data_IF_474244080743
#
_entry.id   IF_474244080743
#
_cell.length_a   1.000
_cell.length_b   1.000
_cell.length_c   1.000
_cell.angle_alpha   90.00
_cell.angle_beta   90.00
_cell.angle_gamma   90.00
#
_symmetry.space_group_name_H-M   'P 1'
#
loop_
_entity.id
_entity.type
_entity.pdbx_description
1 polymer ?
#
# COMPACT_ATOMS: atom_id res chain seq x y z
N UNK A 1 8.64 -8.63 -21.15
CA UNK A 1 8.51 -6.86 -20.44
C UNK A 1 7.67 -7.13 -19.37
N UNK A 2 6.95 -7.00 -18.34
CA UNK A 2 6.62 -6.89 -17.02
C UNK A 2 5.86 -5.28 -16.63
N UNK A 3 4.56 -5.96 -15.65
CA UNK A 3 3.78 -4.56 -15.58
C UNK A 3 4.61 -3.45 -14.79
N UNK A 4 5.62 -3.72 -14.00
CA UNK A 4 6.46 -2.26 -13.70
C UNK A 4 7.07 -1.82 -14.85
N UNK A 5 7.71 -2.26 -15.73
CA UNK A 5 8.60 -1.59 -16.70
C UNK A 5 7.53 -0.94 -18.09
N UNK A 6 6.46 -2.07 -17.65
CA UNK A 6 5.18 -1.37 -18.68
C UNK A 6 4.45 0.19 -18.58
N UNK A 7 4.89 0.97 -17.51
CA UNK A 7 4.46 1.76 -16.78
C UNK A 7 5.37 2.86 -16.40
N UNK A 8 6.50 2.49 -17.03
CA UNK A 8 8.00 3.52 -17.36
C UNK A 8 8.13 3.82 -18.87
N UNK A 9 7.24 3.26 -19.67
CA UNK A 9 7.65 3.36 -20.83
C UNK A 9 7.44 4.45 -21.66
N UNK A 10 7.08 5.66 -21.02
CA UNK A 10 6.81 6.94 -21.81
C UNK A 10 7.72 8.04 -20.56
N UNK A 11 8.23 9.36 -20.97
CA UNK A 11 8.95 10.24 -20.55
C UNK A 11 8.10 11.10 -19.16
N UNK A 12 7.30 10.61 -18.78
CA UNK A 12 6.24 11.06 -17.91
C UNK A 12 6.61 10.26 -16.90
N UNK A 13 6.37 11.61 -15.26
CA UNK A 13 6.70 10.84 -14.17
C UNK A 13 5.47 10.12 -13.59
N UNK A 14 5.66 8.79 -12.90
CA UNK A 14 4.57 7.85 -12.58
C UNK A 14 4.20 8.42 -11.04
N UNK A 15 2.96 8.12 -10.55
CA UNK A 15 2.94 8.73 -9.42
C UNK A 15 2.16 7.23 -8.61
N UNK A 16 3.06 7.29 -7.78
CA UNK A 16 3.10 5.80 -6.65
C UNK A 16 2.70 6.25 -5.56
N UNK A 17 1.41 6.06 -5.00
CA UNK A 17 0.79 6.43 -3.96
C UNK A 17 0.73 4.75 -2.72
N UNK A 18 1.09 4.79 -1.76
CA UNK A 18 1.72 3.84 -0.71
C UNK A 18 0.55 4.01 0.28
N UNK A 19 0.01 2.78 0.76
CA UNK A 19 -1.03 2.22 1.49
C UNK A 19 -0.70 1.28 2.84
N UNK A 20 -0.52 1.70 3.97
CA UNK A 20 -0.69 -0.11 4.92
C UNK A 20 -1.45 -0.25 4.77
N UNK A 21 -1.43 -1.78 4.33
CA UNK A 21 -3.01 -2.32 4.71
C UNK A 21 -3.29 -2.75 5.65
N UNK A 22 -4.59 -2.78 5.64
CA UNK A 22 -5.22 -3.36 7.49
C UNK A 22 -5.04 -2.30 8.06
N UNK A 23 -5.23 -0.65 7.91
CA UNK A 23 -5.11 0.40 8.37
C UNK A 23 -6.34 1.06 7.77
N UNK A 24 -7.97 1.84 8.10
CA UNK A 24 -8.15 1.84 9.61
C UNK A 24 -8.30 0.14 9.72
N UNK A 25 -8.98 -0.60 8.48
CA UNK A 25 -9.35 -1.86 8.35
C UNK A 25 -9.33 -2.72 6.76
N UNK A 26 -9.67 -3.53 6.06
CA UNK A 26 -9.55 -4.50 5.03
C UNK A 26 -10.70 -3.46 3.98
N UNK A 27 -11.81 -3.12 4.20
CA UNK A 27 -12.59 -2.22 3.63
C UNK A 27 -12.36 -1.05 3.33
N UNK A 28 -11.90 -0.38 3.95
CA UNK A 28 -10.86 1.18 3.47
C UNK A 28 -9.75 0.69 2.91
N UNK A 29 -8.99 -0.01 2.79
CA UNK A 29 -8.04 -0.36 1.92
C UNK A 29 -8.56 -0.91 0.41
N UNK A 30 -9.45 -1.45 0.49
CA UNK A 30 -9.71 -1.83 -0.95
C UNK A 30 -10.41 -0.80 -1.29
N UNK A 31 -10.87 0.31 -0.41
CA UNK A 31 -12.08 1.22 -1.49
C UNK A 31 -10.91 2.04 -1.59
N UNK A 32 -10.37 2.32 -1.35
CA UNK A 32 -8.78 3.52 -1.47
C UNK A 32 -8.01 2.75 -2.44
N UNK A 33 -7.57 1.30 -2.55
CA UNK A 33 -7.00 1.06 -3.76
C UNK A 33 -7.58 1.31 -5.15
N UNK A 34 -9.05 1.33 -5.04
CA UNK A 34 -9.60 1.19 -6.43
C UNK A 34 -10.12 3.08 -6.43
N UNK A 35 -10.16 3.67 -5.81
CA UNK A 35 -9.92 5.20 -5.68
C UNK A 35 -8.47 6.07 -6.48
N UNK A 36 -7.34 5.61 -5.79
CA UNK A 36 -5.69 5.47 -6.37
C UNK A 36 -6.19 5.17 -7.87
N UNK A 37 -6.16 4.00 -7.66
CA UNK A 37 -6.11 3.35 -9.76
C UNK A 37 -6.90 4.14 -10.32
N UNK A 38 -8.43 4.50 -10.11
CA UNK A 38 -9.32 5.39 -10.96
C UNK A 38 -8.67 7.10 -10.81
N UNK A 39 -8.04 7.38 -9.98
CA UNK A 39 -6.82 8.61 -9.83
C UNK A 39 -5.99 8.84 -10.92
N UNK A 40 -5.56 7.81 -11.31
CA UNK A 40 -4.34 7.60 -12.47
C UNK A 40 -2.96 7.47 -11.43
N UNK A 41 -2.64 6.13 -10.26
CA UNK A 41 -1.64 5.64 -10.30
C UNK A 41 -1.27 4.70 -10.89
N UNK A 42 0.01 4.81 -11.37
CA UNK A 42 0.84 3.85 -12.33
C UNK A 42 1.11 2.46 -11.60
N UNK A 43 1.54 2.77 -10.45
CA UNK A 43 2.16 1.71 -9.45
C UNK A 43 0.92 1.91 -7.87
N UNK A 44 0.84 0.37 -6.87
CA UNK A 44 0.42 0.85 -5.77
C UNK A 44 0.87 0.08 -4.79
N UNK A 45 1.84 0.95 -4.00
CA UNK A 45 2.65 0.57 -2.85
C UNK A 45 1.93 -0.02 -1.73
N UNK A 46 1.81 -1.61 -1.62
CA UNK A 46 1.38 -2.05 -0.51
C UNK A 46 2.04 -2.37 0.41
N UNK A 47 2.07 -1.28 1.75
CA UNK A 47 2.91 -1.75 3.17
C UNK A 47 2.11 -2.95 3.99
N UNK A 48 2.88 -4.09 3.74
CA UNK A 48 2.86 -5.08 5.12
C UNK A 48 3.14 -4.91 6.33
N UNK A 49 2.20 -4.70 7.50
CA UNK A 49 2.28 -4.26 8.66
C UNK A 49 3.27 -5.09 9.17
N UNK A 50 4.49 -4.51 9.79
CA UNK A 50 5.07 -5.39 10.91
C UNK A 50 5.33 -4.67 12.17
N UNK A 51 5.94 -6.23 13.05
CA UNK A 51 6.29 -5.34 14.32
C UNK A 51 7.21 -4.55 14.63
N UNK A 52 8.21 -4.43 14.32
CA UNK A 52 9.41 -3.13 14.30
C UNK A 52 9.51 -2.76 13.12
N UNK A 53 8.96 -1.81 12.58
CA UNK A 53 9.02 -0.49 11.67
C UNK A 53 10.22 -0.18 11.85
N UNK A 54 11.08 -0.12 11.89
CA UNK A 54 12.59 0.95 12.10
C UNK A 54 12.57 1.71 10.98
N UNK A 55 12.10 1.64 9.53
CA UNK A 55 12.17 2.06 8.66
C UNK A 55 11.92 3.32 8.03
N UNK A 56 10.03 3.20 8.88
CA UNK A 56 9.41 3.89 9.08
C UNK A 56 9.45 5.18 9.77
N UNK A 57 8.40 6.63 9.16
CA UNK A 57 8.21 7.38 10.26
C UNK A 57 7.02 7.37 10.85
N UNK A 58 6.65 8.41 12.27
CA UNK A 58 5.88 7.75 12.76
C UNK A 58 4.73 8.02 12.60
N UNK A 59 3.88 8.19 11.01
CA UNK A 59 2.98 8.24 10.35
C UNK A 59 2.54 6.47 10.26
N UNK A 60 3.67 6.05 9.61
CA UNK A 60 3.38 4.72 9.05
C UNK A 60 4.01 4.01 10.28
N UNK A 61 4.51 3.95 11.35
CA UNK A 61 4.31 3.38 12.44
C UNK A 61 3.65 3.38 12.75
N UNK A 62 2.57 4.46 13.11
CA UNK A 62 1.01 4.48 13.74
C UNK A 62 0.37 3.76 12.71
N UNK A 63 -0.12 3.50 11.61
CA UNK A 63 -0.81 2.92 10.92
C UNK A 63 -0.60 1.26 10.66
N UNK A 64 0.93 0.97 11.36
CA UNK A 64 0.96 -0.46 11.22
C UNK A 64 0.52 -0.98 12.76
N UNK A 65 1.07 -0.04 13.74
CA UNK A 65 -0.20 -0.37 15.08
C UNK A 65 -1.39 -0.57 15.07
N UNK A 66 -1.96 0.39 14.28
CA UNK A 66 -3.66 0.57 14.14
C UNK A 66 -3.75 -1.23 13.28
N UNK A 67 -2.75 -1.48 11.69
CA UNK A 67 -3.17 -2.37 11.40
C UNK A 67 -3.35 -3.94 12.15
N UNK A 68 -2.07 -3.90 13.01
CA UNK A 68 -1.87 -5.07 13.79
C UNK A 68 -2.81 -5.11 14.77
N UNK A 69 -3.65 -4.08 14.97
CA UNK A 69 -4.17 -4.54 16.34
C UNK A 69 -5.58 -5.05 16.24
N UNK A 70 -5.87 -5.72 14.77
CA UNK A 70 -6.85 -6.64 14.26
C UNK A 70 -6.31 -7.27 13.68
N UNK A 71 -7.05 -8.70 13.66
CA UNK A 71 -6.42 -10.03 13.10
C UNK A 71 -5.84 -9.76 11.34
N UNK A 72 -4.96 -9.23 11.28
CA UNK A 72 -4.29 -9.27 9.60
C UNK A 72 -3.12 -10.33 9.68
N UNK A 73 -3.72 -10.81 8.32
CA UNK A 73 -2.71 -12.46 8.14
C UNK A 73 -2.86 -12.99 6.59
N UNK A 74 -1.53 -13.03 6.03
CA UNK A 74 -1.74 -12.88 4.66
C UNK A 74 -1.65 -14.82 4.68
N UNK A 75 -2.60 -15.06 4.05
CA UNK A 75 -2.91 -16.35 3.48
C UNK A 75 -2.26 -16.91 3.05
N UNK A 76 -1.10 -18.45 3.28
CA UNK A 76 -0.20 -18.95 3.04
C UNK A 76 -1.03 -19.81 1.87
N UNK A 77 -0.33 -19.50 0.72
CA UNK A 77 -0.63 -20.75 -0.51
C UNK A 77 0.16 -21.98 -0.71
#
# INVERSE_FOLDING_TARGET
MNAISSVFSSDKSVFIPYVSLGDPDYESCVSWADALIRGGAGILELGIPFTDPVADGPVIQKAFKRALSHPFSMKKF
#
